data_IF_086711495560
#
_entry.id   IF_086711495560
#
_cell.length_a   1.000
_cell.length_b   1.000
_cell.length_c   1.000
_cell.angle_alpha   90.00
_cell.angle_beta   90.00
_cell.angle_gamma   90.00
#
_symmetry.space_group_name_H-M   'P 1'
#
loop_
_entity.id
_entity.type
_entity.pdbx_description
1 polymer ?
#
# COMPACT_ATOMS: atom_id res chain seq x y z
N UNK A 1 3.80 -8.43 19.33
CA UNK A 1 4.20 -8.64 17.94
C UNK A 1 5.03 -9.22 17.87
N UNK A 2 6.58 -9.53 18.46
CA UNK A 2 7.91 -10.19 18.36
C UNK A 2 7.41 -11.71 18.51
N UNK A 3 6.80 -12.05 19.67
CA UNK A 3 6.01 -13.39 19.85
C UNK A 3 5.08 -13.92 18.54
N UNK A 4 4.09 -13.24 17.99
CA UNK A 4 3.62 -13.61 17.27
C UNK A 4 4.82 -14.14 15.71
N UNK A 5 5.48 -13.07 15.55
CA UNK A 5 6.60 -13.17 14.57
C UNK A 5 7.53 -14.64 14.75
N UNK A 6 8.03 -14.43 16.49
CA UNK A 6 8.58 -15.86 16.73
C UNK A 6 7.89 -17.35 16.18
N UNK A 7 6.63 -17.11 16.70
CA UNK A 7 5.74 -18.69 16.38
C UNK A 7 5.33 -18.41 14.60
N UNK A 8 5.53 -17.66 13.92
CA UNK A 8 5.53 -17.86 12.33
C UNK A 8 7.37 -18.17 12.22
N UNK A 9 8.20 -18.04 12.65
CA UNK A 9 8.87 -18.48 12.17
C UNK A 9 9.70 -19.99 12.01
N UNK A 10 9.20 -20.27 13.97
CA UNK A 10 8.96 -21.36 14.27
C UNK A 10 8.09 -22.11 13.41
N UNK A 11 6.62 -21.28 12.55
CA UNK A 11 6.06 -22.74 12.09
C UNK A 11 6.47 -22.69 10.50
N UNK A 12 6.98 -21.84 9.79
CA UNK A 12 7.83 -21.90 8.42
C UNK A 12 9.04 -22.59 8.68
N UNK A 13 9.96 -22.90 9.47
CA UNK A 13 10.28 -23.85 9.70
C UNK A 13 10.27 -24.98 9.75
N UNK A 14 9.52 -25.55 10.16
CA UNK A 14 8.69 -27.07 10.08
C UNK A 14 8.04 -27.45 9.16
N UNK A 15 7.79 -26.22 8.30
CA UNK A 15 6.86 -26.29 6.92
C UNK A 15 7.83 -26.78 5.40
N UNK A 16 7.31 -28.22 5.38
CA UNK A 16 8.22 -29.23 4.24
C UNK A 16 8.43 -28.90 2.93
N UNK A 17 6.83 -28.23 2.75
CA UNK A 17 5.95 -27.78 0.97
C UNK A 17 6.00 -26.45 1.10
N UNK A 18 7.04 -25.52 1.69
CA UNK A 18 7.46 -24.18 1.38
C UNK A 18 8.37 -23.98 0.54
N UNK A 19 8.13 -23.23 -0.57
CA UNK A 19 9.18 -22.57 -1.28
C UNK A 19 9.24 -20.95 -1.21
N UNK A 20 9.08 -20.32 -0.62
CA UNK A 20 8.77 -18.79 -0.45
C UNK A 20 8.02 -18.46 0.88
N UNK A 21 8.85 -17.16 1.39
CA UNK A 21 8.24 -16.64 2.95
C UNK A 21 7.77 -14.89 2.54
N UNK A 22 6.94 -14.61 2.06
CA UNK A 22 6.84 -13.29 2.30
C UNK A 22 6.55 -12.43 3.84
N UNK A 23 7.53 -11.62 3.94
CA UNK A 23 7.62 -11.28 5.58
C UNK A 23 7.15 -9.50 5.40
N UNK A 24 6.19 -9.25 5.49
CA UNK A 24 5.73 -7.93 5.91
C UNK A 24 5.86 -7.18 7.22
N UNK A 25 6.78 -6.30 7.17
CA UNK A 25 7.36 -5.56 7.92
C UNK A 25 6.01 -4.69 8.86
N UNK A 26 6.05 -5.09 10.27
CA UNK A 26 4.89 -3.99 10.95
C UNK A 26 4.91 -2.67 10.82
N UNK A 27 6.29 -2.49 11.17
CA UNK A 27 6.73 -0.80 11.70
C UNK A 27 7.92 -0.74 10.79
N UNK A 28 8.23 0.87 10.43
CA UNK A 28 9.52 0.96 9.65
C UNK A 28 10.03 -0.19 9.01
N UNK A 29 11.52 -0.80 9.88
CA UNK A 29 11.89 -2.11 9.29
C UNK A 29 12.89 -1.99 10.09
N UNK A 30 14.11 -1.09 9.97
CA UNK A 30 15.57 -0.99 11.33
C UNK A 30 15.12 -2.39 12.01
N UNK A 31 14.18 -2.21 13.22
CA UNK A 31 13.88 -2.35 14.65
C UNK A 31 12.92 -3.51 14.20
N UNK A 32 12.16 -3.47 13.14
CA UNK A 32 10.99 -4.13 13.17
C UNK A 32 11.61 -6.00 13.35
N UNK A 33 10.36 -6.90 14.03
CA UNK A 33 10.81 -8.21 14.77
C UNK A 33 11.06 -8.73 13.55
N UNK A 34 10.53 -8.92 12.41
CA UNK A 34 10.48 -9.79 11.23
C UNK A 34 12.01 -9.26 10.48
N UNK A 35 12.75 -8.05 11.02
CA UNK A 35 14.32 -7.76 10.14
C UNK A 35 15.68 -8.39 10.96
N UNK A 36 15.25 -9.67 11.42
CA UNK A 36 15.97 -10.52 11.58
C UNK A 36 16.66 -11.67 10.66
N UNK A 37 15.98 -11.78 9.47
CA UNK A 37 15.89 -12.49 8.58
C UNK A 37 17.23 -12.11 7.51
N UNK A 38 18.39 -12.73 6.51
CA UNK A 38 18.67 -12.79 5.57
C UNK A 38 17.10 -12.94 4.17
N UNK A 39 16.57 -12.00 3.48
CA UNK A 39 15.66 -12.11 2.53
C UNK A 39 16.62 -12.43 1.18
N UNK A 40 16.03 -12.89 0.12
CA UNK A 40 16.32 -13.33 -1.47
C UNK A 40 16.11 -11.64 -1.53
N UNK A 41 15.64 -11.17 -1.27
CA UNK A 41 15.07 -9.58 -1.90
C UNK A 41 14.19 -8.53 -1.28
N UNK A 42 14.82 -7.43 -0.86
CA UNK A 42 14.18 -6.54 0.16
C UNK A 42 13.21 -5.62 -0.86
N UNK A 43 12.19 -5.25 -0.39
CA UNK A 43 11.43 -4.85 -1.09
C UNK A 43 10.63 -2.82 -0.14
N UNK A 44 10.69 -1.73 -0.50
CA UNK A 44 10.05 -1.04 0.12
C UNK A 44 9.35 -0.55 -1.09
N UNK A 45 7.98 -0.61 -0.96
CA UNK A 45 6.71 -0.09 -1.74
C UNK A 45 7.03 1.26 -2.09
N UNK A 46 6.59 2.29 -0.50
CA UNK A 46 6.87 3.47 -0.76
C UNK A 46 7.10 4.24 0.44
N UNK A 47 7.23 5.23 0.10
CA UNK A 47 7.60 6.41 1.65
C UNK A 47 6.97 7.27 1.85
N UNK A 48 5.98 7.47 2.85
CA UNK A 48 4.89 8.60 3.06
C UNK A 48 5.27 8.93 4.46
N UNK A 49 4.69 10.12 4.14
CA UNK A 49 4.28 10.39 6.14
C UNK A 49 3.74 9.28 6.77
N UNK A 50 3.55 8.45 7.42
CA UNK A 50 3.37 8.18 8.47
C UNK A 50 3.83 7.68 9.73
N UNK A 51 3.37 7.18 11.15
CA UNK A 51 3.87 6.71 12.18
C UNK A 51 5.09 8.04 12.85
N UNK A 52 5.21 9.09 12.28
CA UNK A 52 6.52 10.25 12.41
C UNK A 52 6.50 10.18 14.25
N UNK A 53 5.70 10.14 15.13
CA UNK A 53 6.23 9.64 16.71
C UNK A 53 7.44 8.62 16.93
N UNK A 54 7.26 7.51 15.47
CA UNK A 54 8.63 6.46 15.74
C UNK A 54 9.23 6.29 14.96
N UNK A 55 8.89 7.35 13.33
CA UNK A 55 9.61 6.93 12.26
C UNK A 55 10.48 8.25 11.85
N UNK A 56 10.19 9.63 12.75
CA UNK A 56 10.76 10.37 12.45
C UNK A 56 9.74 11.56 12.12
N UNK A 57 10.16 12.74 11.39
CA UNK A 57 9.48 14.18 11.29
C UNK A 57 9.61 14.05 9.73
N UNK A 58 10.65 13.86 9.47
CA UNK A 58 10.99 13.85 7.31
C UNK A 58 11.04 12.63 6.77
N UNK A 59 10.58 12.96 5.82
CA UNK A 59 10.91 11.68 4.66
C UNK A 59 12.09 10.95 4.61
N UNK A 60 13.55 11.41 4.77
CA UNK A 60 14.61 10.86 4.82
C UNK A 60 14.36 10.11 6.31
N UNK A 61 13.95 10.84 7.61
CA UNK A 61 14.38 9.95 8.47
C UNK A 61 13.69 8.55 8.35
N UNK A 62 11.98 8.67 7.84
CA UNK A 62 11.31 7.22 7.76
C UNK A 62 12.04 6.87 6.97
N UNK A 63 12.40 7.34 5.60
CA UNK A 63 13.24 5.78 4.77
C UNK A 63 14.55 5.41 5.50
N UNK A 64 15.42 6.02 6.58
CA UNK A 64 16.74 5.62 6.90
C UNK A 64 16.13 4.35 7.68
N UNK A 65 14.60 4.35 8.78
CA UNK A 65 14.23 3.42 9.55
C UNK A 65 13.82 2.12 8.57
N UNK A 66 13.44 2.71 7.38
CA UNK A 66 12.92 1.73 6.22
C UNK A 66 13.63 0.79 5.79
N UNK A 67 15.40 1.57 5.62
CA UNK A 67 16.25 1.06 4.59
C UNK A 67 16.62 0.38 5.53
N UNK A 68 16.60 0.38 6.87
CA UNK A 68 17.62 -0.92 8.03
C UNK A 68 16.67 -2.08 7.73
N UNK A 69 15.95 -2.42 7.25
CA UNK A 69 16.01 -4.12 6.16
C UNK A 69 16.37 -4.24 4.63
N UNK A 70 17.50 -3.42 4.18
CA UNK A 70 18.81 -3.88 3.20
C UNK A 70 19.96 -4.42 3.93
N UNK A 71 20.23 -5.67 3.52
CA UNK A 71 21.48 -6.57 4.00
C UNK A 71 22.40 -6.44 3.00
N UNK A 72 23.39 -6.98 3.66
CA UNK A 72 24.67 -6.79 2.60
C UNK A 72 24.60 -7.93 1.53
N UNK A 73 24.63 -7.63 0.36
CA UNK A 73 24.64 -8.46 -0.97
C UNK A 73 23.24 -8.29 -1.03
N UNK A 74 21.84 -8.04 -1.00
CA UNK A 74 20.29 -8.33 -1.08
C UNK A 74 20.46 -6.96 -2.00
N UNK A 75 19.33 -7.08 -3.05
CA UNK A 75 19.29 -6.20 -3.43
C UNK A 75 18.13 -5.66 -2.80
N UNK A 76 17.50 -4.36 -3.26
CA UNK A 76 16.78 -3.51 -2.50
C UNK A 76 15.82 -3.38 -4.03
N UNK A 77 14.73 -3.45 -4.27
CA UNK A 77 13.76 -3.04 -4.79
C UNK A 77 12.75 -2.38 -3.96
N UNK A 78 12.45 -0.73 -4.94
CA UNK A 78 11.69 0.18 -4.18
C UNK A 78 11.45 1.56 -6.07
N UNK A 79 9.85 1.92 -5.20
CA UNK A 79 9.23 3.44 -6.49
C UNK A 79 10.39 3.98 -6.65
N UNK A 80 10.81 4.59 -7.45
CA UNK A 80 11.47 6.20 -7.67
C UNK A 80 10.78 7.29 -6.79
N UNK A 81 11.40 7.87 -6.29
CA UNK A 81 11.38 9.07 -5.39
C UNK A 81 12.69 10.23 -5.21
N UNK A 82 11.98 11.06 -6.26
CA UNK A 82 13.39 12.21 -6.31
C UNK A 82 14.19 12.49 -5.43
N UNK A 83 13.13 12.45 -4.11
CA UNK A 83 13.68 13.60 -2.86
C UNK A 83 14.56 11.92 -2.41
N UNK A 84 14.37 10.99 -2.23
CA UNK A 84 15.06 9.67 -1.63
C UNK A 84 15.98 9.42 -2.43
N UNK A 85 15.92 8.78 -3.81
CA UNK A 85 16.55 7.90 -4.83
C UNK A 85 17.98 8.24 -4.70
N UNK A 86 18.99 9.01 -3.95
CA UNK A 86 20.51 9.19 -3.58
C UNK A 86 20.54 8.66 -2.13
N UNK A 87 19.87 8.34 -1.48
CA UNK A 87 19.61 8.04 -0.24
C UNK A 87 19.65 6.80 0.12
N UNK A 88 19.07 6.23 -1.44
CA UNK A 88 18.68 4.84 -0.99
C UNK A 88 19.64 4.06 -2.14
N UNK A 89 20.67 5.19 -3.20
CA UNK A 89 22.10 4.74 -3.93
C UNK A 89 23.06 4.40 -2.49
N UNK A 90 22.66 5.37 -1.71
CA UNK A 90 23.75 5.52 -0.56
C UNK A 90 23.83 4.09 0.34
N UNK A 91 22.61 3.88 0.80
CA UNK A 91 22.85 2.48 1.79
C UNK A 91 22.93 1.56 0.61
N UNK A 92 22.36 1.19 -0.50
CA UNK A 92 23.20 0.57 -1.41
C UNK A 92 24.66 0.23 -1.73
N UNK A 93 25.08 1.26 -1.88
CA UNK A 93 26.60 1.19 -2.02
C UNK A 93 26.92 0.85 -0.61
N UNK A 94 26.70 1.30 0.32
CA UNK A 94 27.47 0.33 2.15
C UNK A 94 27.17 -0.60 2.25
N UNK A 95 25.90 -1.29 1.89
CA UNK A 95 25.91 -2.82 1.86
C UNK A 95 26.08 -3.56 0.44
N UNK A 96 26.92 -3.01 -0.38
CA UNK A 96 26.96 -3.44 -1.97
C UNK A 96 26.25 -4.00 -2.70
N UNK A 97 24.87 -4.04 -2.45
CA UNK A 97 23.60 -4.17 -2.59
C UNK A 97 23.33 -3.36 -4.24
N UNK A 98 22.40 -4.29 -5.46
CA UNK A 98 21.69 -3.35 -6.07
C UNK A 98 20.96 -2.99 -5.85
N UNK A 99 20.32 -2.01 -6.58
CA UNK A 99 19.48 -1.20 -6.02
C UNK A 99 18.37 -0.84 -7.59
N UNK A 100 17.64 -1.32 -7.86
CA UNK A 100 16.28 -1.79 -8.47
C UNK A 100 14.88 -0.82 -8.28
N UNK A 101 15.45 0.32 -9.20
CA UNK A 101 14.20 1.67 -9.08
C UNK A 101 13.46 1.36 -10.30
N UNK A 102 12.06 1.04 -9.18
CA UNK A 102 10.49 1.27 -10.74
C UNK A 102 10.59 2.92 -10.88
N UNK A 103 10.53 2.82 -11.79
CA UNK A 103 9.88 4.14 -12.17
C UNK A 103 8.41 4.60 -12.68
N UNK A 104 8.27 5.11 -12.40
CA UNK A 104 6.67 5.64 -13.02
C UNK A 104 6.41 6.07 -14.35
N UNK A 105 7.53 6.39 -15.07
CA UNK A 105 7.67 6.96 -16.85
C UNK A 105 7.42 5.47 -17.04
N UNK A 106 7.70 4.05 -16.79
CA UNK A 106 7.98 2.99 -17.18
C UNK A 106 6.53 2.08 -17.00
N UNK A 107 5.10 2.67 -16.47
CA UNK A 107 4.08 2.37 -16.15
C UNK A 107 2.78 3.01 -17.00
N UNK A 108 2.56 2.30 -18.11
CA UNK A 108 2.13 2.43 -19.47
C UNK A 108 0.54 2.45 -19.31
N UNK A 109 -0.26 3.02 -20.30
CA UNK A 109 -1.29 2.60 -21.42
C UNK A 109 -2.38 2.20 -20.10
N UNK A 110 -2.46 3.07 -18.78
CA UNK A 110 -3.35 2.75 -17.62
C UNK A 110 -4.55 3.11 -17.94
N UNK A 111 -5.58 1.98 -17.86
CA UNK A 111 -6.66 2.44 -17.73
C UNK A 111 -7.17 1.90 -16.29
N UNK A 112 -8.39 2.15 -15.64
CA UNK A 112 -9.14 2.19 -14.47
C UNK A 112 -10.32 2.35 -14.53
N UNK A 113 -11.10 1.34 -14.58
CA UNK A 113 -12.63 1.11 -14.40
C UNK A 113 -13.14 0.76 -12.81
N UNK A 114 -14.46 0.41 -12.51
CA UNK A 114 -15.01 0.10 -11.49
C UNK A 114 -14.71 -1.29 -11.09
N UNK A 115 -14.14 -2.05 -11.66
CA UNK A 115 -13.98 -3.51 -11.50
C UNK A 115 -12.57 -4.22 -11.82
N UNK A 116 -11.59 -3.15 -12.10
CA UNK A 116 -10.27 -4.24 -12.85
C UNK A 116 -9.32 -2.71 -13.19
N UNK A 117 -8.25 -2.78 -13.06
CA UNK A 117 -7.03 -2.30 -13.58
C UNK A 117 -6.23 -2.68 -14.64
N UNK A 118 -6.24 -1.92 -15.69
CA UNK A 118 -5.33 -2.21 -16.84
C UNK A 118 -4.15 -1.64 -16.90
N UNK A 119 -2.83 -2.02 -17.48
CA UNK A 119 -1.57 -1.26 -17.66
C UNK A 119 -0.64 -2.29 -18.28
N UNK A 120 0.32 -1.38 -18.68
CA UNK A 120 1.52 -1.92 -19.49
C UNK A 120 2.75 -1.36 -18.20
N UNK A 121 3.97 -2.20 -17.98
CA UNK A 121 4.82 -2.52 -17.77
C UNK A 121 6.17 -2.61 -17.95
N UNK A 122 7.02 -2.09 -18.71
CA UNK A 122 8.25 -2.67 -19.86
C UNK A 122 7.99 -3.51 -20.61
N UNK A 123 8.21 -5.10 -20.41
CA UNK A 123 7.58 -6.40 -21.56
C UNK A 123 6.30 -6.70 -21.37
N UNK A 124 5.93 -6.73 -20.14
CA UNK A 124 4.68 -7.07 -20.01
C UNK A 124 3.42 -5.59 -20.62
N UNK A 125 2.74 -6.17 -21.16
CA UNK A 125 1.31 -5.27 -21.36
C UNK A 125 0.00 -6.18 -21.29
N UNK A 126 -0.60 -5.36 -21.40
CA UNK A 126 -2.19 -5.64 -20.74
C UNK A 126 -2.43 -6.43 -19.24
N UNK A 127 -1.17 -6.06 -18.16
CA UNK A 127 -1.39 -6.93 -17.08
C UNK A 127 -3.11 -6.10 -16.55
N UNK A 128 -3.28 -7.19 -16.40
CA UNK A 128 -5.00 -6.94 -15.27
C UNK A 128 -5.07 -7.10 -14.15
N UNK A 129 -5.34 -6.03 -12.95
CA UNK A 129 -5.82 -6.61 -11.77
C UNK A 129 -7.04 -6.17 -11.61
N UNK A 130 -7.39 -7.11 -10.27
CA UNK A 130 -8.52 -6.89 -9.80
C UNK A 130 -8.15 -5.56 -8.15
N UNK A 131 -7.11 -5.09 -8.59
CA UNK A 131 -7.21 -4.15 -7.75
C UNK A 131 -7.23 -2.27 -8.12
N UNK A 132 -7.45 -2.06 -7.81
CA UNK A 132 -8.29 -0.62 -8.60
C UNK A 132 -7.03 0.64 -7.82
N UNK A 133 -7.14 1.54 -8.80
CA UNK A 133 -6.21 2.87 -9.05
C UNK A 133 -5.18 2.96 -8.93
N UNK A 134 -4.33 3.92 -9.39
CA UNK A 134 -3.20 4.07 -9.99
C UNK A 134 -2.30 3.78 -8.96
N UNK A 135 -2.00 4.28 -8.02
CA UNK A 135 -1.09 3.27 -7.16
C UNK A 135 -0.78 1.79 -6.90
N UNK A 136 -1.76 0.86 -7.52
CA UNK A 136 -1.67 -0.29 -7.77
C UNK A 136 -1.27 -0.53 -8.86
N UNK A 137 -0.95 -0.02 -9.42
CA UNK A 137 -0.38 0.05 -10.68
C UNK A 137 1.62 0.39 -10.26
N UNK A 138 1.70 1.19 -9.68
CA UNK A 138 2.91 1.26 -8.97
C UNK A 138 3.07 -0.02 -8.21
N UNK A 139 2.41 -0.66 -6.91
CA UNK A 139 2.76 -1.30 -5.98
C UNK A 139 2.87 -2.96 -6.99
N UNK A 140 2.21 -3.43 -8.28
CA UNK A 140 2.17 -4.34 -8.87
C UNK A 140 3.52 -3.89 -9.82
N UNK A 141 3.85 -3.16 -10.33
CA UNK A 141 5.68 -3.20 -10.69
C UNK A 141 6.58 -3.36 -9.95
N UNK A 142 6.31 -2.99 -9.18
CA UNK A 142 7.23 -3.48 -7.46
C UNK A 142 7.40 -4.61 -7.37
N UNK A 143 6.38 -5.32 -7.11
CA UNK A 143 6.03 -6.83 -7.63
C UNK A 143 6.35 -7.72 -8.71
N UNK A 144 6.17 -7.10 -9.33
CA UNK A 144 6.86 -7.76 -11.13
C UNK A 144 8.67 -7.66 -10.91
N UNK A 145 9.20 -6.66 -10.46
CA UNK A 145 10.72 -6.88 -10.34
C UNK A 145 10.81 -7.17 -9.83
N UNK A 146 10.30 -8.06 -8.39
CA UNK A 146 10.63 -8.86 -7.70
C UNK A 146 10.80 -10.55 -8.02
N UNK A 147 9.20 -10.40 -8.87
CA UNK A 147 9.23 -11.56 -9.56
C UNK A 147 10.61 -11.62 -10.43
N UNK A 148 10.60 -11.23 -11.39
CA UNK A 148 11.85 -10.94 -12.08
C UNK A 148 13.38 -11.53 -11.72
N UNK A 149 13.45 -11.01 -10.59
CA UNK A 149 14.77 -10.90 -9.64
C UNK A 149 14.91 -12.17 -9.10
N UNK A 150 13.48 -12.76 -8.95
CA UNK A 150 13.36 -14.23 -8.01
C UNK A 150 13.66 -15.16 -9.32
N UNK A 151 12.86 -15.19 -10.25
CA UNK A 151 13.42 -16.09 -11.53
C UNK A 151 14.53 -15.93 -11.90
N UNK A 152 15.03 -14.58 -12.83
CA UNK A 152 16.46 -14.43 -13.24
C UNK A 152 17.82 -14.73 -12.63
N UNK A 153 17.49 -14.47 -11.21
CA UNK A 153 18.64 -14.48 -10.34
C UNK A 153 18.69 -15.47 -9.27
N UNK A 154 17.31 -15.99 -8.63
CA UNK A 154 17.51 -17.19 -7.39
C UNK A 154 16.83 -18.12 -8.27
N UNK A 155 16.74 -18.42 -9.16
CA UNK A 155 15.74 -20.05 -10.26
C UNK A 155 14.64 -20.03 -9.71
N UNK A 156 14.01 -19.59 -9.50
CA UNK A 156 12.37 -19.93 -8.99
C UNK A 156 12.36 -19.57 -10.44
N UNK A 157 11.55 -20.77 -11.14
CA UNK A 157 10.60 -21.26 -12.26
C UNK A 157 8.99 -20.70 -11.90
N UNK A 158 9.41 -19.23 -12.50
CA UNK A 158 8.07 -18.45 -12.63
C UNK A 158 7.77 -18.53 -14.23
N UNK A 159 6.71 -19.13 -15.09
CA UNK A 159 5.99 -18.22 -16.16
C UNK A 159 5.51 -16.99 -16.20
N UNK A 160 5.43 -16.15 -17.66
CA UNK A 160 4.75 -15.34 -17.61
C UNK A 160 3.07 -15.72 -17.39
N UNK A 161 2.77 -16.67 -17.54
CA UNK A 161 1.06 -16.70 -17.38
C UNK A 161 0.93 -17.24 -15.93
N UNK A 162 1.92 -17.20 -15.44
CA UNK A 162 1.53 -17.15 -13.51
C UNK A 162 1.90 -15.94 -12.92
N UNK A 163 2.75 -15.51 -13.91
CA UNK A 163 2.20 -13.96 -12.85
C UNK A 163 1.36 -12.95 -13.14
N UNK A 164 1.08 -13.76 -15.01
CA UNK A 164 -0.61 -13.04 -15.30
C UNK A 164 -1.65 -13.60 -14.59
N UNK A 165 -1.65 -14.61 -14.41
CA UNK A 165 -2.89 -15.08 -13.04
C UNK A 165 -2.80 -14.55 -12.13
N UNK A 166 -1.57 -14.89 -11.16
CA UNK A 166 -1.61 -14.28 -9.94
C UNK A 166 -2.33 -12.60 -9.79
N UNK A 167 -1.65 -11.77 -10.75
CA UNK A 167 -2.57 -10.47 -10.71
C UNK A 167 -4.10 -10.43 -11.02
N UNK A 168 -4.67 -11.42 -11.78
CA UNK A 168 -6.09 -11.52 -11.94
C UNK A 168 -6.87 -12.03 -10.65
N UNK A 169 -5.63 -13.01 -10.14
CA UNK A 169 -6.40 -13.42 -8.55
C UNK A 169 -5.69 -13.26 -7.36
N UNK A 170 -5.44 -11.65 -7.72
CA UNK A 170 -4.42 -11.17 -6.22
C UNK A 170 -5.90 -11.09 -5.50
N UNK A 171 -6.32 -11.48 -3.88
CA UNK A 171 -7.60 -10.87 -3.17
C UNK A 171 -6.68 -10.14 -1.94
N UNK A 172 -7.07 -9.18 -1.77
CA UNK A 172 -6.60 -8.61 -0.68
C UNK A 172 -8.13 -7.68 -0.09
N UNK A 173 -8.44 -7.84 1.26
CA UNK A 173 -9.66 -7.15 1.52
C UNK A 173 -9.90 -5.97 2.07
N UNK A 174 -10.70 -4.65 2.39
CA UNK A 174 -10.14 -3.26 2.55
C UNK A 174 -9.34 -3.00 1.48
N UNK A 175 -8.72 -2.79 0.26
CA UNK A 175 -8.11 -2.31 -0.30
C UNK A 175 -8.97 -1.95 -1.63
N UNK A 176 -9.91 -0.98 -1.86
CA UNK A 176 -10.66 -0.65 -2.53
C UNK A 176 -11.82 -1.59 -3.20
N UNK A 177 -11.88 -2.59 -1.93
CA UNK A 177 -12.40 -4.28 -2.45
C UNK A 177 -14.13 -3.67 -3.10
N UNK A 178 -14.37 -3.96 -3.94
CA UNK A 178 -15.74 -3.68 -4.50
C UNK A 178 -16.68 -4.72 -4.29
N UNK A 179 -17.87 -4.40 -2.61
CA UNK A 179 -18.35 -5.25 -2.29
C UNK A 179 -19.53 -5.42 -3.24
N UNK A 180 -20.31 -4.60 -3.87
CA UNK A 180 -21.26 -5.15 -4.50
C UNK A 180 -21.16 -3.93 -6.06
N UNK A 181 -21.79 -3.85 -6.88
CA UNK A 181 -21.94 -3.27 -8.02
C UNK A 181 -23.16 -2.91 -8.34
N UNK A 182 -24.33 -2.92 -7.47
CA UNK A 182 -25.82 -2.39 -7.38
C UNK A 182 -26.82 -2.76 -6.26
N UNK A 183 -26.35 -1.01 -5.65
CA UNK A 183 -25.79 -0.42 -5.63
C UNK A 183 -24.03 -0.83 -5.71
N UNK A 184 -23.45 0.40 -6.11
CA UNK A 184 -21.88 0.02 -6.11
C UNK A 184 -21.65 0.67 -4.67
N UNK A 185 -20.99 -0.54 -4.05
CA UNK A 185 -20.76 -0.45 -2.74
C UNK A 185 -18.71 -0.56 -2.66
N UNK A 186 -18.13 0.29 -2.49
CA UNK A 186 -16.73 -0.39 -1.81
C UNK A 186 -16.37 -0.11 -0.46
N UNK A 187 -15.41 -0.56 -0.22
CA UNK A 187 -14.59 -0.33 1.46
C UNK A 187 -13.16 -0.12 0.94
N UNK A 188 -12.74 0.57 1.67
CA UNK A 188 -10.91 0.80 1.88
C UNK A 188 -10.37 1.08 3.12
N UNK A 189 -9.22 0.42 3.66
CA UNK A 189 -8.70 1.38 5.09
C UNK A 189 -8.14 2.32 4.63
N UNK A 190 -7.79 3.23 4.05
CA UNK A 190 -7.11 4.56 3.83
C UNK A 190 -7.44 5.05 5.41
N UNK A 191 -6.25 5.46 6.43
CA UNK A 191 -6.49 5.69 7.56
C UNK A 191 -4.92 7.32 7.70
N UNK A 192 -4.46 7.52 6.56
CA UNK A 192 -3.76 8.65 6.26
C UNK A 192 -3.66 10.02 5.31
N UNK A 193 -2.82 10.28 5.08
CA UNK A 193 -3.22 11.70 4.32
C UNK A 193 -3.03 11.01 2.92
N UNK A 194 -1.60 10.15 2.91
CA UNK A 194 -1.40 9.31 1.52
C UNK A 194 -2.47 8.83 1.57
N UNK A 195 -2.62 7.83 1.95
CA UNK A 195 -3.94 6.69 1.54
C UNK A 195 -5.17 7.75 1.46
N UNK A 196 -6.28 8.12 1.71
CA UNK A 196 -6.95 9.39 1.42
C UNK A 196 -6.95 10.16 0.10
N UNK A 197 -5.56 10.59 0.17
CA UNK A 197 -5.42 11.15 -1.28
C UNK A 197 -5.64 10.34 -2.64
N UNK A 198 -4.72 9.02 -2.08
CA UNK A 198 -4.78 7.83 -2.93
C UNK A 198 -6.51 7.30 -3.83
N UNK A 199 -6.84 7.32 -2.57
CA UNK A 199 -8.70 6.92 -2.85
C UNK A 199 -9.04 8.05 -3.40
N UNK A 200 -9.14 9.66 -3.58
CA UNK A 200 -9.41 10.64 -3.70
C UNK A 200 -9.33 10.60 -5.15
N UNK A 201 -8.34 10.28 -5.35
CA UNK A 201 -7.97 10.31 -7.35
C UNK A 201 -8.71 9.06 -7.45
N UNK A 202 -8.67 7.93 -7.16
CA UNK A 202 -9.70 6.84 -7.06
C UNK A 202 -10.98 6.74 -8.06
N UNK A 203 -11.47 7.70 -6.49
CA UNK A 203 -13.17 7.92 -6.82
C UNK A 203 -13.65 9.17 -7.40
N UNK A 204 -12.73 10.06 -7.61
CA UNK A 204 -12.95 10.55 -8.89
C UNK A 204 -12.85 10.40 -10.64
N UNK A 205 -11.90 9.42 -10.74
CA UNK A 205 -11.96 8.56 -11.80
C UNK A 205 -13.15 8.29 -12.15
N UNK A 206 -13.98 7.68 -10.90
CA UNK A 206 -14.80 6.14 -10.98
C UNK A 206 -16.68 7.40 -11.04
N UNK A 207 -16.56 8.43 -9.92
CA UNK A 207 -17.55 9.13 -9.85
C UNK A 207 -18.91 9.29 -11.17
N UNK A 208 -18.19 9.79 -12.18
CA UNK A 208 -18.71 10.13 -13.43
C UNK A 208 -20.15 11.48 -12.65
N UNK A 209 -21.32 11.32 -13.59
CA UNK A 209 -22.30 11.98 -12.57
C UNK A 209 -23.27 11.80 -11.68
N UNK A 210 -22.28 10.27 -11.33
CA UNK A 210 -23.65 9.29 -9.44
C UNK A 210 -23.34 10.64 -8.71
N UNK A 211 -24.32 10.06 -7.79
CA UNK A 211 -24.11 10.46 -6.20
C UNK A 211 -23.37 9.83 -5.45
N UNK A 212 -22.03 10.76 -4.61
CA UNK A 212 -21.40 9.57 -4.12
C UNK A 212 -21.54 9.74 -2.31
N UNK A 213 -22.08 8.90 -1.57
CA UNK A 213 -22.45 8.93 -0.56
C UNK A 213 -20.83 8.11 0.38
N UNK A 214 -19.97 8.87 1.37
CA UNK A 214 -19.26 8.64 1.92
C UNK A 214 -19.58 8.39 3.59
N UNK A 215 -19.60 6.51 4.01
CA UNK A 215 -19.24 6.16 5.22
C UNK A 215 -17.60 6.93 6.24
N UNK A 216 -17.61 7.23 6.69
CA UNK A 216 -15.90 7.61 7.58
C UNK A 216 -16.18 7.48 8.88
N UNK A 217 -15.19 6.62 9.46
CA UNK A 217 -14.45 6.58 10.80
C UNK A 217 -13.08 6.39 10.74
N UNK A 218 -12.38 7.19 11.48
CA UNK A 218 -10.92 6.68 11.64
C UNK A 218 -10.56 6.55 13.79
N UNK A 219 -9.28 6.33 13.68
CA UNK A 219 -8.68 6.83 14.81
C UNK A 219 -7.90 8.07 15.20
N UNK A 220 -8.21 8.14 16.94
CA UNK A 220 -7.99 9.31 17.34
C UNK A 220 -6.36 10.22 16.94
N UNK A 221 -5.81 9.12 16.40
CA UNK A 221 -4.73 9.74 16.42
C UNK A 221 -3.72 10.17 15.18
N UNK A 222 -5.04 10.18 14.34
CA UNK A 222 -4.67 10.55 12.81
C UNK A 222 -5.06 11.73 12.60
N UNK A 223 -4.67 12.17 11.09
CA UNK A 223 -4.44 13.51 10.93
C UNK A 223 -5.97 13.42 10.20
N UNK A 224 -7.15 13.76 10.74
CA UNK A 224 -8.18 13.56 10.57
C UNK A 224 -9.13 15.17 9.70
N UNK A 225 -8.51 16.05 10.04
CA UNK A 225 -9.06 17.18 9.43
C UNK A 225 -8.62 17.59 7.65
N UNK A 226 -7.16 16.93 7.99
CA UNK A 226 -7.25 17.22 6.51
C UNK A 226 -7.48 16.38 5.43
N UNK A 227 -7.74 14.85 6.61
CA UNK A 227 -8.35 13.39 5.48
C UNK A 227 -9.94 14.32 5.40
N UNK A 228 -10.46 14.50 6.03
CA UNK A 228 -11.75 15.15 5.87
C UNK A 228 -11.54 16.00 4.65
N UNK A 229 -10.81 17.14 5.01
CA UNK A 229 -10.78 18.05 3.78
C UNK A 229 -10.49 17.74 2.08
N UNK A 230 -9.84 16.22 2.03
CA UNK A 230 -10.13 15.54 0.89
C UNK A 230 -11.28 15.45 0.71
N UNK A 231 -11.93 14.60 1.57
CA UNK A 231 -12.89 13.60 1.18
C UNK A 231 -14.38 14.39 0.71
N UNK A 232 -14.51 15.47 2.06
CA UNK A 232 -15.81 16.58 1.81
C UNK A 232 -16.11 17.04 0.02
N UNK A 233 -15.37 17.60 -0.49
CA UNK A 233 -15.47 18.37 -1.90
C UNK A 233 -15.96 16.88 -2.94
N UNK A 234 -15.82 15.56 -2.75
CA UNK A 234 -15.73 14.67 -3.27
C UNK A 234 -17.39 14.06 -3.12
N UNK A 235 -17.50 14.25 -1.81
CA UNK A 235 -18.97 13.82 -1.01
C UNK A 235 -20.10 14.21 -1.76
N UNK A 236 -21.08 14.03 -1.92
CA UNK A 236 -22.56 14.42 -2.22
C UNK A 236 -23.35 14.50 -0.24
N UNK A 237 -22.35 13.52 0.06
CA UNK A 237 -23.45 13.22 1.40
C UNK A 237 -22.29 11.94 1.99
N UNK A 238 -22.00 12.78 3.39
CA UNK A 238 -20.91 12.29 4.58
C UNK A 238 -21.54 11.71 5.70
N UNK A 239 -21.24 10.62 6.29
CA UNK A 239 -22.27 9.76 7.76
C UNK A 239 -20.53 9.57 8.22
N UNK A 240 -20.18 10.43 9.54
CA UNK A 240 -19.73 10.20 10.42
C UNK A 240 -20.03 9.03 11.44
N UNK A 241 -19.20 7.98 11.62
CA UNK A 241 -19.62 6.86 12.22
C UNK A 241 -18.58 6.65 13.32
N UNK A 242 -18.42 5.21 13.86
CA UNK A 242 -17.37 4.88 14.73
C UNK A 242 -17.05 3.38 14.83
N UNK A 243 -16.16 2.95 15.17
CA UNK A 243 -15.67 1.44 15.13
C UNK A 243 -15.56 1.16 16.97
N UNK A 244 -16.34 -0.13 16.57
CA UNK A 244 -16.32 -0.98 18.70
C UNK A 244 -14.71 -0.87 19.03
N UNK A 245 -13.78 -0.10 18.78
CA UNK A 245 -12.39 0.40 19.92
C UNK A 245 -12.16 1.53 20.17
N UNK A 246 -11.64 1.30 21.58
CA UNK A 246 -11.25 2.46 22.33
C UNK A 246 -10.46 3.75 21.40
N UNK A 247 -9.59 3.39 20.13
CA UNK A 247 -9.18 4.44 19.73
C UNK A 247 -10.12 5.21 18.78
N UNK A 248 -11.48 4.21 18.49
CA UNK A 248 -12.20 5.26 17.38
C UNK A 248 -12.42 6.47 17.53
N UNK A 249 -12.11 7.95 16.88
CA UNK A 249 -12.48 8.99 17.22
C UNK A 249 -14.63 8.88 17.60
N UNK A 250 -14.86 9.70 17.82
CA UNK A 250 -16.29 10.46 18.00
C UNK A 250 -16.89 10.87 17.02
N UNK A 251 -18.43 10.37 16.42
CA UNK A 251 -18.15 10.94 15.25
C UNK A 251 -18.76 12.56 15.58
N UNK A 252 -19.33 12.76 16.65
CA UNK A 252 -19.71 14.15 16.92
C UNK A 252 -18.58 15.26 16.29
N UNK A 253 -17.27 14.44 16.84
CA UNK A 253 -16.11 15.93 16.86
C UNK A 253 -15.68 15.39 15.13
N UNK A 254 -15.58 14.19 14.28
CA UNK A 254 -15.70 14.48 13.01
C UNK A 254 -16.72 15.07 12.23
N UNK A 255 -18.15 15.35 12.68
CA UNK A 255 -19.32 16.20 12.14
C UNK A 255 -18.84 17.49 11.99
N UNK A 256 -18.07 17.79 13.48
CA UNK A 256 -17.86 19.08 13.73
C UNK A 256 -16.52 19.95 13.03
N UNK A 257 -15.76 18.98 12.37
CA UNK A 257 -14.48 19.32 11.23
C UNK A 257 -14.76 19.23 10.08
N UNK A 258 -16.00 18.66 9.86
CA UNK A 258 -16.38 18.95 8.27
C UNK A 258 -17.34 20.02 7.72
N UNK A 259 -16.54 20.14 6.89
CA UNK A 259 -17.60 21.02 5.55
C UNK A 259 -18.68 20.92 4.91
N UNK A 260 -18.95 20.05 4.69
CA UNK A 260 -20.01 19.00 3.37
C UNK A 260 -21.31 19.57 4.12
N UNK A 261 -22.04 20.96 3.23
CA UNK A 261 -23.25 20.40 3.45
C UNK A 261 -24.29 19.42 4.02
N UNK A 262 -23.98 18.01 3.85
CA UNK A 262 -25.39 17.46 3.39
C UNK A 262 -24.31 16.18 4.64
N UNK A 263 -23.81 16.37 5.94
CA UNK A 263 -23.16 15.47 6.54
C UNK A 263 -24.39 15.15 7.87
N UNK A 264 -24.30 13.86 8.09
CA UNK A 264 -24.42 12.80 8.90
C UNK A 264 -24.05 12.36 10.06
N UNK A 265 -24.53 12.04 11.16
CA UNK A 265 -24.25 11.01 12.15
C UNK A 265 -24.80 9.25 11.80
N UNK A 266 -24.11 8.79 12.42
CA UNK A 266 -24.72 7.16 12.99
C UNK A 266 -24.07 6.52 13.95
N UNK A 267 -24.07 5.86 14.89
CA UNK A 267 -23.65 5.44 16.08
C UNK A 267 -23.66 4.35 15.83
N UNK A 268 -24.40 3.48 14.97
CA UNK A 268 -24.39 1.77 14.92
C UNK A 268 -23.38 1.72 13.67
#
# INVERSE_FOLDING_TARGET
FEFITLMAFIYFSECKDLDIVILEVGLGGLLDSTNVVTPLVSVITNVAFDHMKVLGNTLEEIATNKLGIVKPNIPLITLENEKLNAQFEVRCRETNSKLILVKKKDIENIQISKTETIFDYKEYVNIKTNKLGYYQTENASVALEALDYLRSCCGFKISDEDIYQGFQNVYWPGRLQVLSQAPYIIIDGAHNIDGITRLAEFLTTIKENKKMTIVFAVSKDKAKDEMISILDPLADEIIFTMFHYKRSDTPDYLFSISSNPNKKLSFD
#
